data_IF_797816559455
#
_entry.id   IF_797816559455
#
_cell.length_a   1.000
_cell.length_b   1.000
_cell.length_c   1.000
_cell.angle_alpha   90.00
_cell.angle_beta   90.00
_cell.angle_gamma   90.00
#
_symmetry.space_group_name_H-M   'P 1'
#
loop_
_entity.id
_entity.type
_entity.pdbx_description
1 polymer ?
#
# COMPACT_ATOMS: atom_id res chain seq x y z
N UNK A 1 -16.40 -14.05 -7.04
CA UNK A 1 -16.38 -12.12 -7.44
C UNK A 1 -14.64 -12.46 -6.91
N UNK A 2 -13.98 -11.46 -7.99
CA UNK A 2 -12.30 -11.29 -7.12
C UNK A 2 -12.87 -9.82 -6.53
N UNK A 3 -12.14 -9.26 -5.37
CA UNK A 3 -11.59 -8.51 -4.41
C UNK A 3 -10.85 -8.22 -4.68
N UNK A 4 -10.57 -6.76 -4.65
CA UNK A 4 -9.41 -5.88 -4.91
C UNK A 4 -9.47 -4.92 -3.34
N UNK A 5 -8.39 -4.83 -2.83
CA UNK A 5 -8.61 -4.03 -1.85
C UNK A 5 -7.50 -2.37 -2.30
N UNK A 6 -7.73 -1.31 -2.20
CA UNK A 6 -6.93 -0.34 -2.70
C UNK A 6 -6.98 0.48 -1.59
N UNK A 7 -5.77 1.07 -1.39
CA UNK A 7 -5.58 1.94 -0.19
C UNK A 7 -4.42 2.80 -0.71
N UNK A 8 -4.81 4.14 -0.64
CA UNK A 8 -4.59 5.32 -0.51
C UNK A 8 -3.73 5.67 0.61
N UNK A 9 -2.58 6.47 0.75
CA UNK A 9 -1.96 7.46 1.78
C UNK A 9 -1.29 8.72 1.60
N UNK A 10 -1.57 9.25 -0.13
CA UNK A 10 -1.42 10.36 0.20
C UNK A 10 -2.08 11.35 0.29
N UNK A 11 -1.90 12.43 1.36
CA UNK A 11 -2.46 13.64 1.77
C UNK A 11 -2.85 14.79 0.18
N UNK A 12 -2.59 14.55 -0.61
CA UNK A 12 -3.26 15.48 -2.01
C UNK A 12 -4.11 14.37 -2.66
N UNK A 13 -5.14 14.95 -2.96
CA UNK A 13 -6.37 14.27 -3.68
C UNK A 13 -6.11 14.24 -4.87
N UNK A 14 -7.11 13.34 -6.01
CA UNK A 14 -7.36 12.96 -7.37
C UNK A 14 -5.38 13.55 -7.64
N UNK A 15 -5.76 14.21 -8.96
CA UNK A 15 -4.58 14.28 -10.20
C UNK A 15 -3.10 15.10 -9.50
N UNK A 16 -3.27 15.99 -8.34
CA UNK A 16 -2.18 16.11 -7.31
C UNK A 16 -1.48 15.07 -6.98
N UNK A 17 -1.66 14.39 -6.65
CA UNK A 17 -0.89 13.21 -6.38
C UNK A 17 -0.79 12.09 -7.52
N UNK A 18 1.02 11.90 -7.45
CA UNK A 18 1.30 11.20 -8.65
C UNK A 18 0.77 10.12 -8.34
N UNK A 19 0.96 9.39 -7.07
CA UNK A 19 0.61 7.99 -6.47
C UNK A 19 -0.79 7.18 -6.82
N UNK A 20 -1.66 8.45 -6.15
CA UNK A 20 -3.37 8.32 -7.00
C UNK A 20 -3.43 7.97 -8.27
N UNK A 21 -2.91 9.30 -9.45
CA UNK A 21 -2.99 9.01 -10.58
C UNK A 21 -2.84 7.72 -11.00
N UNK A 22 -1.71 7.03 -10.69
CA UNK A 22 -1.14 5.47 -11.43
C UNK A 22 -1.71 4.60 -10.38
N UNK A 23 -2.64 4.71 -9.31
CA UNK A 23 -3.69 4.04 -8.39
C UNK A 23 -5.01 3.63 -9.43
N UNK A 24 -5.29 4.76 -9.39
CA UNK A 24 -6.53 5.20 -10.08
C UNK A 24 -6.62 4.53 -11.60
N UNK A 25 -5.14 4.43 -12.45
CA UNK A 25 -5.15 3.79 -13.16
C UNK A 25 -5.10 2.11 -13.63
N UNK A 26 -4.40 1.58 -12.38
CA UNK A 26 -4.42 0.74 -12.34
C UNK A 26 -5.64 -0.20 -11.55
N UNK A 27 -6.64 0.78 -11.14
CA UNK A 27 -8.13 0.12 -10.67
C UNK A 27 -8.74 0.06 -12.02
N UNK A 28 -8.39 0.93 -12.62
CA UNK A 28 -9.26 1.60 -13.63
C UNK A 28 -9.09 0.16 -14.80
N UNK A 29 -7.79 -0.64 -15.12
CA UNK A 29 -7.66 -1.35 -16.08
C UNK A 29 -8.08 -3.20 -15.14
N UNK A 30 -8.36 -3.12 -13.95
CA UNK A 30 -8.78 -4.40 -12.48
C UNK A 30 -9.62 -4.12 -12.67
N UNK A 31 -10.75 -3.26 -12.91
CA UNK A 31 -12.52 -3.66 -13.15
C UNK A 31 -13.09 -3.34 -14.67
N UNK A 32 -11.75 -3.31 -15.09
CA UNK A 32 -12.37 -4.17 -16.67
C UNK A 32 -12.40 -5.39 -16.64
N UNK A 33 -11.24 -5.84 -16.43
CA UNK A 33 -11.23 -7.53 -16.33
C UNK A 33 -11.73 -7.83 -15.35
N UNK A 34 -12.61 -7.38 -14.23
CA UNK A 34 -13.61 -8.00 -13.19
C UNK A 34 -14.86 -6.93 -13.52
N UNK A 35 -15.86 -7.14 -14.21
CA UNK A 35 -16.87 -6.75 -14.42
C UNK A 35 -17.71 -6.73 -13.09
N UNK A 36 -17.69 -7.85 -12.85
CA UNK A 36 -18.43 -8.36 -11.17
C UNK A 36 -17.50 -8.46 -10.03
N UNK A 37 -16.40 -7.92 -10.11
CA UNK A 37 -15.30 -7.44 -9.27
C UNK A 37 -15.84 -6.45 -8.18
N UNK A 38 -15.31 -6.32 -6.91
CA UNK A 38 -15.79 -5.82 -5.61
C UNK A 38 -14.64 -4.79 -5.42
N UNK A 39 -14.54 -3.77 -5.11
CA UNK A 39 -13.45 -2.92 -4.72
C UNK A 39 -13.50 -2.33 -3.39
N UNK A 40 -12.83 -2.88 -2.57
CA UNK A 40 -12.65 -2.37 -1.49
C UNK A 40 -11.88 -0.95 -0.85
N UNK A 41 -12.53 0.25 -0.93
CA UNK A 41 -11.40 1.59 -1.33
C UNK A 41 -11.36 1.91 0.04
N UNK A 42 -9.87 2.43 0.50
CA UNK A 42 -9.45 2.90 1.80
C UNK A 42 -8.77 4.28 1.90
N UNK A 43 -9.22 5.42 1.53
CA UNK A 43 -8.49 6.57 1.83
C UNK A 43 -7.61 6.67 3.17
N UNK A 44 -6.33 6.51 3.48
CA UNK A 44 -5.90 6.60 4.96
C UNK A 44 -5.91 8.18 5.17
N UNK A 45 -5.63 9.24 4.25
CA UNK A 45 -5.64 10.60 4.20
C UNK A 45 -7.30 10.94 4.81
N UNK A 46 -8.12 11.02 4.04
CA UNK A 46 -9.17 11.24 4.07
C UNK A 46 -10.06 10.45 5.86
N UNK A 47 -10.09 9.10 5.81
CA UNK A 47 -10.31 8.58 7.06
C UNK A 47 -9.27 7.71 7.75
N UNK A 48 -8.07 8.60 8.39
CA UNK A 48 -7.06 7.71 9.39
C UNK A 48 -7.71 6.91 10.21
N UNK A 49 -7.03 5.75 10.29
CA UNK A 49 -7.28 4.70 11.19
C UNK A 49 -6.09 5.28 12.20
N UNK A 50 -7.10 4.63 13.56
CA UNK A 50 -6.24 4.56 14.70
C UNK A 50 -4.85 4.21 14.85
N UNK A 51 -3.84 5.14 15.84
CA UNK A 51 -2.77 4.26 16.04
C UNK A 51 -3.02 3.20 16.70
N UNK A 52 -1.96 2.79 17.23
CA UNK A 52 -1.90 1.40 17.87
C UNK A 52 -1.51 1.78 19.20
N UNK A 53 -2.30 1.40 20.39
CA UNK A 53 -2.44 1.95 21.87
C UNK A 53 -2.20 0.97 22.58
N UNK A 54 -1.80 1.07 23.81
CA UNK A 54 -1.18 -0.37 24.85
C UNK A 54 -1.93 -1.23 24.69
N UNK A 55 -3.58 -0.71 24.97
CA UNK A 55 -4.79 -1.52 24.82
C UNK A 55 -5.35 -2.75 24.02
N UNK A 56 -4.80 -1.62 22.71
CA UNK A 56 -4.89 -2.33 21.38
C UNK A 56 -3.50 -3.42 21.27
N UNK A 57 -2.42 -3.66 21.89
CA UNK A 57 -1.48 -4.07 21.57
C UNK A 57 -1.39 -5.07 22.10
N UNK A 58 -2.01 -5.11 23.82
CA UNK A 58 -1.97 -5.96 24.36
C UNK A 58 -3.12 -6.74 24.24
N UNK A 59 -4.09 -6.45 23.78
CA UNK A 59 -5.12 -7.61 23.59
C UNK A 59 -4.78 -8.15 22.25
N UNK A 60 -3.82 -7.94 21.68
CA UNK A 60 -3.16 -9.13 20.91
C UNK A 60 -2.86 -10.42 21.27
N UNK A 61 -2.52 -10.23 22.43
CA UNK A 61 -1.86 -10.99 23.27
C UNK A 61 -2.64 -12.03 24.45
N UNK A 62 -3.70 -11.62 24.15
CA UNK A 62 -4.72 -12.05 25.43
C UNK A 62 -5.90 -12.62 24.39
N UNK A 63 -6.85 -14.01 25.53
CA UNK A 63 -7.78 -14.32 25.05
C UNK A 63 -9.14 -13.63 24.89
N UNK A 64 -9.99 -13.09 23.84
CA UNK A 64 -11.03 -12.14 23.59
C UNK A 64 -12.01 -12.51 24.99
N UNK A 65 -12.23 -13.33 25.63
CA UNK A 65 -13.13 -13.13 26.96
C UNK A 65 -12.49 -12.24 27.81
N UNK A 66 -11.13 -12.34 27.54
CA UNK A 66 -10.74 -11.55 28.99
C UNK A 66 -10.10 -10.04 29.04
N UNK A 67 -10.53 -9.39 27.79
CA UNK A 67 -10.24 -8.31 27.47
C UNK A 67 -11.04 -7.31 28.43
N UNK A 68 -10.70 -6.43 28.63
CA UNK A 68 -11.40 -5.34 29.15
C UNK A 68 -12.05 -4.40 28.06
N UNK A 69 -13.53 -3.58 28.68
CA UNK A 69 -14.26 -2.75 27.48
C UNK A 69 -13.56 -2.02 26.19
N UNK A 70 -12.36 -1.24 26.74
CA UNK A 70 -11.33 -0.86 25.93
C UNK A 70 -10.11 -1.30 25.40
N UNK A 71 -9.83 -2.35 25.66
CA UNK A 71 -9.21 -3.13 24.89
C UNK A 71 -9.27 -4.25 23.58
N UNK A 72 -11.16 -4.75 24.10
CA UNK A 72 -12.44 -5.06 23.20
C UNK A 72 -12.64 -4.31 22.31
N UNK A 73 -12.96 -2.77 22.62
CA UNK A 73 -13.15 -1.42 21.14
C UNK A 73 -11.73 -1.40 20.79
N UNK A 74 -10.87 -1.15 21.20
CA UNK A 74 -9.33 -1.43 20.62
C UNK A 74 -8.87 -2.26 19.72
N UNK A 75 -9.63 -3.43 20.46
CA UNK A 75 -9.22 -4.56 19.36
C UNK A 75 -9.91 -5.07 18.18
N UNK A 76 -11.09 -4.57 18.22
CA UNK A 76 -12.24 -5.15 17.45
C UNK A 76 -11.88 -4.05 16.33
N UNK A 77 -11.38 -2.78 16.49
CA UNK A 77 -10.73 -1.55 15.55
C UNK A 77 -9.70 -2.47 14.29
N UNK A 78 -8.71 -3.08 15.23
CA UNK A 78 -8.10 -4.32 14.28
C UNK A 78 -8.16 -5.35 13.31
N UNK A 79 -9.36 -6.10 14.13
CA UNK A 79 -9.72 -7.13 13.44
C UNK A 79 -10.41 -6.73 12.28
N UNK A 80 -11.21 -5.59 12.01
CA UNK A 80 -12.13 -5.01 11.07
C UNK A 80 -11.01 -5.30 9.80
N UNK A 81 -9.91 -4.15 9.98
CA UNK A 81 -8.53 -3.58 9.21
C UNK A 81 -7.85 -4.82 8.81
N UNK A 82 -7.97 -5.82 9.72
CA UNK A 82 -7.06 -7.24 9.22
C UNK A 82 -8.08 -8.09 8.38
N UNK A 83 -9.65 -7.68 8.56
CA UNK A 83 -10.63 -8.79 7.94
C UNK A 83 -10.73 -8.52 6.38
N UNK A 84 -10.55 -7.19 6.30
CA UNK A 84 -10.45 -6.19 5.10
C UNK A 84 -9.38 -6.58 4.49
N UNK A 85 -8.42 -7.03 4.93
CA UNK A 85 -7.30 -7.66 4.09
C UNK A 85 -7.41 -9.56 3.58
N UNK A 86 -7.27 -10.09 4.54
CA UNK A 86 -7.96 -11.10 4.56
C UNK A 86 -9.07 -11.80 3.41
N UNK A 87 -10.10 -10.77 3.56
CA UNK A 87 -10.89 -10.67 2.57
C UNK A 87 -10.03 -10.31 0.81
N UNK A 88 -9.53 -9.49 0.87
CA UNK A 88 -8.88 -9.66 -0.74
C UNK A 88 -8.37 -10.78 -1.33
N UNK A 89 -8.62 -10.72 -2.30
CA UNK A 89 -8.03 -11.18 -2.99
C UNK A 89 -6.24 -10.74 -4.50
N UNK A 90 -6.48 -9.58 -4.37
CA UNK A 90 -5.22 -8.89 -4.32
C UNK A 90 -5.55 -7.35 -3.80
N UNK A 91 -4.40 -6.58 -3.44
CA UNK A 91 -4.21 -5.59 -2.54
C UNK A 91 -3.21 -4.48 -3.43
N UNK A 92 -3.99 -3.05 -3.74
CA UNK A 92 -3.47 -2.25 -4.11
C UNK A 92 -2.90 -1.16 -3.33
N UNK A 93 -1.22 -0.53 -3.18
CA UNK A 93 -1.27 0.18 -2.20
C UNK A 93 -0.33 1.65 -3.15
N UNK A 94 -1.28 3.06 -2.81
CA UNK A 94 -0.31 4.01 -3.28
C UNK A 94 0.04 4.95 -1.58
N UNK A 95 1.59 4.79 -2.03
CA UNK A 95 2.71 5.00 -1.16
C UNK A 95 3.85 6.19 -1.17
N UNK A 96 3.14 6.91 -1.23
CA UNK A 96 4.42 8.50 -2.00
C UNK A 96 5.52 8.92 -0.47
N UNK A 97 6.28 8.63 -1.05
CA UNK A 97 7.29 8.94 0.00
C UNK A 97 7.19 10.42 0.70
N UNK A 98 7.19 10.66 2.14
CA UNK A 98 7.69 11.39 2.86
C UNK A 98 8.21 11.60 3.34
N UNK A 99 9.83 12.66 3.29
CA UNK A 99 10.58 12.44 4.69
C UNK A 99 11.26 11.18 4.60
N UNK A 100 11.83 10.81 3.17
CA UNK A 100 12.08 9.37 2.98
C UNK A 100 11.51 8.44 2.82
N UNK A 101 10.52 8.20 3.90
CA UNK A 101 9.49 7.38 4.24
C UNK A 101 8.48 7.00 3.98
N UNK A 102 7.77 6.55 4.04
CA UNK A 102 6.06 6.14 4.02
C UNK A 102 5.51 7.50 4.60
N UNK A 103 4.04 7.46 4.15
CA UNK A 103 2.76 8.11 5.20
C UNK A 103 2.89 7.58 7.01
N UNK A 104 2.64 8.79 7.43
CA UNK A 104 2.32 8.20 8.82
C UNK A 104 1.01 7.01 9.32
N UNK A 105 0.07 8.04 7.97
CA UNK A 105 -0.95 7.02 8.01
C UNK A 105 -1.19 5.57 7.41
N UNK A 106 -0.28 5.16 6.56
CA UNK A 106 0.12 3.66 6.14
C UNK A 106 0.47 3.42 6.95
N UNK A 107 1.44 3.83 7.81
CA UNK A 107 2.42 2.94 8.99
C UNK A 107 1.10 2.91 9.83
N UNK A 108 0.27 3.31 10.39
CA UNK A 108 -0.71 3.40 11.39
C UNK A 108 -1.18 2.29 10.92
N UNK A 109 -1.77 2.20 9.90
CA UNK A 109 -2.61 0.82 9.64
C UNK A 109 -1.62 -0.30 9.22
N UNK A 110 -0.30 -0.36 8.90
CA UNK A 110 0.50 -1.52 8.96
C UNK A 110 0.42 -2.23 10.28
N UNK A 111 0.53 -0.79 11.33
CA UNK A 111 0.46 -1.50 12.42
C UNK A 111 -0.94 -2.33 13.48
N UNK A 112 -2.01 -1.71 12.42
CA UNK A 112 -3.13 -2.55 13.10
C UNK A 112 -3.44 -3.66 12.40
N UNK A 113 -2.74 -4.22 11.56
CA UNK A 113 -3.27 -5.29 10.37
C UNK A 113 -2.03 -6.14 10.95
N UNK A 114 -0.84 -5.90 11.52
CA UNK A 114 0.62 -7.03 11.71
C UNK A 114 -0.26 -7.49 13.72
N UNK A 115 -0.51 -8.73 13.13
CA UNK A 115 -1.15 -9.32 14.39
C UNK A 115 -0.27 -11.13 14.43
N UNK A 116 0.61 -10.99 15.13
CA UNK A 116 0.97 -12.30 15.80
C UNK A 116 0.41 -13.51 15.93
N UNK A 117 0.33 -14.26 15.01
CA UNK A 117 -0.35 -15.81 14.87
C UNK A 117 -1.72 -15.79 14.04
N UNK A 118 -2.17 -14.79 13.55
CA UNK A 118 -3.44 -14.22 12.23
C UNK A 118 -2.41 -13.68 11.27
N UNK A 119 -1.80 -12.49 11.03
CA UNK A 119 -1.32 -12.16 9.86
C UNK A 119 0.26 -12.64 9.79
N UNK A 120 0.96 -12.17 11.26
CA UNK A 120 1.98 -12.33 11.29
C UNK A 120 2.81 -13.59 12.12
N UNK A 121 3.91 -13.91 11.63
CA UNK A 121 4.82 -14.85 12.49
C UNK A 121 3.75 -16.47 12.68
N UNK A 122 3.06 -16.55 11.26
CA UNK A 122 2.09 -17.55 11.68
C UNK A 122 2.37 -18.46 10.52
N UNK A 123 2.37 -20.20 10.39
CA UNK A 123 2.37 -20.86 9.03
C UNK A 123 0.78 -20.51 8.49
N UNK A 124 -0.29 -20.73 8.74
CA UNK A 124 -2.04 -20.69 8.65
C UNK A 124 -2.31 -19.17 8.54
N UNK A 125 -1.61 -17.92 8.00
CA UNK A 125 -1.90 -16.64 7.32
C UNK A 125 -2.77 -17.59 6.37
N UNK A 126 -3.77 -16.37 6.31
CA UNK A 126 -4.94 -16.42 4.90
C UNK A 126 -4.10 -15.45 3.76
N UNK A 127 -3.37 -14.70 4.31
CA UNK A 127 -3.17 -13.52 3.41
C UNK A 127 -1.44 -13.80 2.77
N UNK A 128 -0.67 -14.90 3.31
CA UNK A 128 0.14 -15.65 2.70
C UNK A 128 -0.10 -15.35 0.63
N UNK A 129 1.15 -15.26 0.00
CA UNK A 129 0.56 -15.17 -1.20
C UNK A 129 0.05 -14.21 -1.91
N UNK A 130 -0.92 -13.21 -1.30
CA UNK A 130 -1.77 -12.15 -2.05
C UNK A 130 -1.07 -11.65 -2.60
N UNK A 131 -1.43 -11.50 -3.89
CA UNK A 131 -0.44 -10.11 -4.78
C UNK A 131 -0.68 -8.68 -4.15
N UNK A 132 0.21 -8.00 -3.97
CA UNK A 132 0.25 -6.44 -3.61
C UNK A 132 1.11 -5.53 -4.46
N UNK A 133 0.56 -4.38 -5.11
CA UNK A 133 0.86 -3.82 -5.97
C UNK A 133 1.31 -2.30 -5.61
N UNK A 134 2.14 -1.97 -5.25
CA UNK A 134 2.84 -0.59 -4.86
C UNK A 134 3.24 0.25 -5.50
N UNK A 135 2.29 2.08 -5.57
CA UNK A 135 2.85 2.44 -6.13
C UNK A 135 3.83 3.26 -5.65
N UNK A 136 4.84 3.60 -5.27
CA UNK A 136 6.26 3.86 -4.31
C UNK A 136 6.07 5.09 -5.29
N UNK A 137 5.56 6.50 -5.28
CA UNK A 137 5.80 8.02 -5.33
C UNK A 137 6.63 8.60 -5.22
N UNK A 138 8.05 9.14 -5.74
CA UNK A 138 8.77 9.65 -5.09
C UNK A 138 9.14 11.07 -5.56
N UNK A 139 9.93 11.99 -5.29
CA UNK A 139 10.07 13.70 -5.67
C UNK A 139 10.77 13.57 -6.27
N UNK A 140 12.23 12.92 -5.39
CA UNK A 140 13.74 12.60 -6.74
C UNK A 140 13.62 11.02 -7.08
N UNK A 141 14.74 10.71 -7.78
CA UNK A 141 15.38 9.90 -7.56
C UNK A 141 16.27 9.28 -6.54
N UNK A 142 16.16 8.21 -6.33
CA UNK A 142 16.20 7.09 -5.71
C UNK A 142 16.81 5.10 -5.97
N UNK A 143 17.01 5.63 -7.10
CA UNK A 143 17.46 4.11 -7.56
C UNK A 143 18.99 3.72 -7.47
N UNK A 144 19.08 2.53 -8.52
CA UNK A 144 20.15 2.11 -7.91
C UNK A 144 21.56 3.00 -8.83
N UNK A 145 22.50 3.61 -8.46
CA UNK A 145 23.84 4.35 -8.65
C UNK A 145 23.13 6.00 -8.55
N UNK A 146 22.46 6.49 -8.04
CA UNK A 146 22.00 8.00 -7.48
C UNK A 146 22.51 8.13 -6.47
N UNK A 147 22.67 9.88 -6.13
CA UNK A 147 23.54 9.90 -5.14
C UNK A 147 22.90 9.68 -3.86
N UNK A 148 21.32 9.56 -4.07
CA UNK A 148 19.96 9.42 -2.74
C UNK A 148 19.49 7.69 -2.68
N UNK A 149 20.72 6.83 -3.64
CA UNK A 149 20.43 5.32 -3.18
C UNK A 149 20.03 4.56 -2.06
N UNK A 150 20.68 4.92 -1.51
CA UNK A 150 20.88 4.58 0.30
C UNK A 150 19.77 5.06 0.81
N UNK A 151 19.03 6.02 0.82
CA UNK A 151 17.77 6.71 1.14
C UNK A 151 16.61 6.19 0.74
N UNK A 152 16.51 5.47 0.20
CA UNK A 152 15.09 4.48 -0.28
C UNK A 152 14.67 3.18 0.99
N UNK A 153 13.84 4.67 1.73
CA UNK A 153 13.43 3.80 2.87
C UNK A 153 11.93 3.07 2.60
N UNK A 154 11.44 3.45 1.40
CA UNK A 154 9.61 3.46 1.39
C UNK A 154 9.82 1.92 0.61
N UNK A 155 10.21 1.71 -0.74
CA UNK A 155 10.34 -0.11 -1.04
C UNK A 155 10.97 -0.52 -0.10
N UNK A 156 12.23 -0.40 0.64
CA UNK A 156 12.79 -1.28 1.38
C UNK A 156 12.18 -1.74 2.74
N UNK A 157 11.41 -0.68 3.36
CA UNK A 157 10.82 -1.17 4.58
C UNK A 157 8.95 -1.92 3.98
N UNK A 158 8.43 -1.52 3.10
CA UNK A 158 7.59 -2.25 2.77
C UNK A 158 7.78 -3.33 1.98
N UNK A 159 8.55 -3.93 1.85
CA UNK A 159 9.29 -5.31 1.48
C UNK A 159 9.60 -6.01 2.69
N UNK A 160 9.78 -5.78 3.41
CA UNK A 160 10.44 -6.05 4.84
C UNK A 160 9.70 -6.05 5.79
N UNK A 161 7.88 -5.10 5.46
CA UNK A 161 6.90 -5.67 6.16
C UNK A 161 5.96 -6.49 5.59
N UNK A 162 5.62 -6.12 4.43
CA UNK A 162 4.92 -7.09 3.50
C UNK A 162 5.25 -8.27 3.06
N UNK A 163 6.27 -8.56 2.65
CA UNK A 163 7.10 -9.66 1.76
C UNK A 163 7.68 -10.62 3.13
N UNK A 164 8.34 -10.19 3.60
CA UNK A 164 9.60 -10.68 4.75
C UNK A 164 8.49 -11.47 5.58
N UNK A 165 8.21 -10.29 6.23
CA UNK A 165 6.90 -10.40 8.04
C UNK A 165 5.75 -11.45 7.78
N UNK A 166 5.10 -10.75 6.91
CA UNK A 166 3.56 -10.97 6.02
C UNK A 166 3.41 -12.28 5.43
N UNK A 167 4.50 -12.36 4.43
CA UNK A 167 4.51 -13.21 3.50
C UNK A 167 3.72 -13.41 2.11
N UNK A 168 3.26 -11.59 1.77
CA UNK A 168 2.81 -11.37 0.72
C UNK A 168 3.23 -10.78 -0.67
N UNK A 169 3.22 -11.19 -1.63
CA UNK A 169 3.59 -11.24 -2.67
C UNK A 169 3.69 -9.68 -3.69
N UNK A 170 4.75 -9.11 -3.26
CA UNK A 170 4.91 -7.32 -3.10
C UNK A 170 5.28 -7.26 -4.49
N UNK A 171 5.33 -6.45 -5.17
CA UNK A 171 5.48 -5.55 -6.76
C UNK A 171 5.51 -4.24 -6.47
N UNK A 172 6.18 -3.79 -7.23
CA UNK A 172 6.16 -2.02 -7.14
C UNK A 172 6.10 -1.45 -8.72
N UNK A 173 5.28 -0.19 -8.30
CA UNK A 173 5.10 0.86 -9.72
C UNK A 173 6.13 2.41 -9.16
N UNK A 174 7.11 2.72 -9.82
CA UNK A 174 7.73 3.77 -9.18
C UNK A 174 8.04 4.56 -9.99
N UNK A 175 6.44 5.70 -9.93
CA UNK A 175 6.95 7.11 -10.45
C UNK A 175 8.09 8.18 -9.55
N UNK A 176 9.26 8.91 -10.49
CA UNK A 176 9.59 9.15 -9.88
C UNK A 176 9.84 10.93 -9.98
N UNK A 177 10.91 11.32 -9.78
CA UNK A 177 11.23 12.85 -10.43
C UNK A 177 9.84 14.03 -10.01
N UNK A 178 9.50 13.38 -9.11
CA UNK A 178 7.77 13.83 -9.29
C UNK A 178 7.50 15.61 -9.02
N UNK A 179 8.78 16.10 -8.67
CA UNK A 179 9.52 17.30 -7.89
C UNK A 179 9.73 18.53 -9.10
N UNK A 180 10.18 17.53 -9.98
CA UNK A 180 10.65 18.36 -11.57
C UNK A 180 9.95 19.51 -12.10
N UNK A 181 8.56 19.31 -12.20
CA UNK A 181 7.84 19.81 -12.83
C UNK A 181 7.57 21.49 -11.75
N UNK A 182 7.96 21.14 -10.59
CA UNK A 182 7.23 22.04 -9.50
C UNK A 182 8.88 22.63 -8.87
N UNK A 183 10.04 22.32 -9.51
CA UNK A 183 10.91 22.74 -8.73
C UNK A 183 11.94 23.42 -10.02
N UNK A 184 12.22 24.93 -10.12
CA UNK A 184 12.63 25.46 -11.06
C UNK A 184 14.25 24.64 -11.06
N UNK A 185 14.57 24.81 -9.93
CA UNK A 185 16.33 23.63 -9.96
C UNK A 185 16.47 22.14 -10.83
N UNK A 186 15.08 21.60 -11.39
CA UNK A 186 14.96 20.07 -11.40
C UNK A 186 14.58 20.22 -13.35
N UNK A 187 14.41 21.61 -13.68
CA UNK A 187 13.61 21.61 -14.81
C UNK A 187 14.50 21.08 -16.08
N UNK A 188 15.93 20.84 -15.86
CA UNK A 188 16.06 19.71 -16.51
C UNK A 188 16.29 17.76 -16.48
N UNK A 189 15.28 17.98 -15.48
CA UNK A 189 14.58 16.54 -15.66
C UNK A 189 13.51 16.67 -15.81
N UNK A 190 12.58 17.24 -16.29
CA UNK A 190 11.30 17.14 -16.86
C UNK A 190 10.79 16.08 -17.69
N UNK A 191 12.18 16.13 -18.85
CA UNK A 191 11.64 15.01 -19.65
C UNK A 191 11.74 13.46 -18.96
N UNK A 192 12.81 13.54 -17.89
CA UNK A 192 12.66 12.35 -17.20
C UNK A 192 11.34 11.80 -16.26
N UNK A 193 11.06 12.86 -15.86
CA UNK A 193 10.13 12.85 -15.06
C UNK A 193 8.47 12.34 -15.85
N UNK A 194 8.29 12.76 -17.12
CA UNK A 194 7.17 12.62 -18.77
C UNK A 194 7.67 11.05 -19.17
N UNK A 195 8.62 10.72 -18.86
CA UNK A 195 9.17 9.45 -19.04
C UNK A 195 8.96 8.03 -18.06
N UNK A 196 9.16 8.58 -16.79
CA UNK A 196 8.45 7.51 -15.97
C UNK A 196 7.39 7.33 -15.59
N UNK A 197 6.88 8.95 -15.69
CA UNK A 197 5.10 9.03 -15.53
C UNK A 197 4.22 8.37 -16.61
N UNK A 198 4.51 8.29 -17.65
CA UNK A 198 4.02 7.44 -19.00
C UNK A 198 4.32 5.65 -18.63
N UNK A 199 5.94 5.64 -18.57
CA UNK A 199 5.84 3.83 -18.17
C UNK A 199 5.16 3.61 -16.54
N UNK A 200 5.04 4.54 -15.63
CA UNK A 200 4.02 3.91 -14.71
C UNK A 200 2.59 3.68 -15.24
N UNK A 201 2.09 4.85 -15.54
CA UNK A 201 0.50 4.08 -16.16
C UNK A 201 0.41 3.32 -17.44
N UNK A 202 1.55 3.19 -18.00
CA UNK A 202 1.71 1.32 -19.06
C UNK A 202 1.65 0.53 -17.94
N UNK A 203 2.71 0.46 -16.73
CA UNK A 203 3.14 -0.60 -15.75
C UNK A 203 1.39 -0.88 -14.89
N UNK A 204 1.02 0.12 -14.50
CA UNK A 204 -0.51 0.10 -13.91
C UNK A 204 -1.20 -0.74 -15.09
N UNK A 205 -1.45 -0.35 -15.94
CA UNK A 205 -2.46 -0.76 -17.01
C UNK A 205 -1.94 -2.40 -16.98
N UNK A 206 -0.85 -2.69 -17.18
CA UNK A 206 -0.11 -3.97 -17.59
C UNK A 206 -0.32 -5.23 -16.15
N UNK A 207 0.25 -4.70 -15.65
CA UNK A 207 0.41 -5.41 -13.65
C UNK A 207 -1.20 -5.43 -13.40
N UNK A 208 -2.29 -4.85 -13.62
CA UNK A 208 -3.62 -5.15 -13.10
C UNK A 208 -4.45 -6.05 -13.96
N UNK A 209 -3.92 -6.01 -15.32
CA UNK A 209 -4.32 -7.88 -15.75
C UNK A 209 -3.29 -8.90 -15.59
N UNK A 210 -2.42 -8.52 -15.22
CA UNK A 210 -1.31 -9.94 -14.78
C UNK A 210 -2.14 -10.64 -13.53
N UNK A 211 -2.48 -9.47 -12.25
CA UNK A 211 -2.74 -9.80 -11.47
C UNK A 211 -4.81 -10.39 -12.04
N UNK A 212 -5.22 -9.83 -12.36
CA UNK A 212 -6.64 -10.30 -12.91
C UNK A 212 -6.51 -11.74 -13.37
N UNK A 213 -5.52 -12.11 -14.68
CA UNK A 213 -5.53 -13.37 -15.21
C UNK A 213 -4.46 -14.41 -14.38
N UNK A 214 -3.90 -14.17 -12.83
CA UNK A 214 -3.97 -14.52 -11.99
C UNK A 214 -4.94 -15.35 -11.29
N UNK A 215 -5.65 -14.20 -10.70
CA UNK A 215 -6.96 -14.95 -9.81
C UNK A 215 -8.30 -15.55 -10.97
N UNK A 216 -8.04 -15.68 -12.24
CA UNK A 216 -8.64 -16.33 -13.09
C UNK A 216 -8.25 -18.05 -12.96
N UNK A 217 -7.06 -17.93 -12.78
CA UNK A 217 -6.45 -19.32 -12.66
C UNK A 217 -6.36 -20.19 -11.72
#
# INVERSE_FOLDING_TARGET
MATLLHIDSSVFSGGASTSRTVTDAFRSAWEEQHPDGTVVYRDLAEHPVPHITADAHTAGFAAPDTHSPEQAEAFAARVKLIEELESADAVLIGAPMYNFAIPSTLKAWLDNIVLIGRTAMTEDSKIKGTPVTIVASRGGSYAPGTPREGQEYVQNYLEAVLRDMLGLDVDFIVPELTMAPHNPAMTELVPLFEASRSKALDDAATKAKEVAERLAA
#
